data_IF_971898205976
#
_entry.id   IF_971898205976
#
_cell.length_a   1.000
_cell.length_b   1.000
_cell.length_c   1.000
_cell.angle_alpha   90.00
_cell.angle_beta   90.00
_cell.angle_gamma   90.00
#
_symmetry.space_group_name_H-M   'P 1'
#
loop_
_entity.id
_entity.type
_entity.pdbx_description
1 polymer ?
#
# COMPACT_ATOMS: atom_id res chain seq x y z
N UNK A 1 -12.13 2.65 19.53
CA UNK A 1 -12.77 2.97 18.50
C UNK A 1 -13.19 3.66 17.67
N UNK A 2 -13.10 4.94 16.81
CA UNK A 2 -13.71 5.91 16.69
C UNK A 2 -15.71 5.56 15.93
N UNK A 3 -16.40 5.36 16.04
CA UNK A 3 -17.53 4.87 15.16
C UNK A 3 -17.32 5.78 14.03
N UNK A 4 -17.87 5.33 12.38
CA UNK A 4 -17.94 6.40 11.26
C UNK A 4 -18.97 5.98 10.89
N UNK A 5 -19.59 7.44 10.08
CA UNK A 5 -20.35 6.90 8.79
C UNK A 5 -20.50 7.97 8.05
N UNK A 6 -20.53 7.13 6.33
CA UNK A 6 -19.84 8.18 5.34
C UNK A 6 -21.24 8.50 4.52
N UNK A 7 -21.33 9.24 3.81
CA UNK A 7 -21.47 9.39 2.32
C UNK A 7 -20.62 9.60 1.16
N UNK A 8 -21.40 8.70 0.13
CA UNK A 8 -20.76 8.81 -1.41
C UNK A 8 -21.49 9.71 -1.97
N UNK A 9 -21.39 10.68 -2.42
CA UNK A 9 -21.32 11.22 -3.81
C UNK A 9 -21.39 10.21 -5.05
N UNK A 10 -21.99 9.58 -5.90
CA UNK A 10 -21.91 8.89 -6.82
C UNK A 10 -20.43 9.69 -7.65
N UNK A 11 -19.48 9.48 -7.62
CA UNK A 11 -18.36 9.83 -8.53
C UNK A 11 -18.24 8.49 -8.90
N UNK A 12 -18.14 8.44 -10.11
CA UNK A 12 -17.46 7.31 -11.05
C UNK A 12 -16.02 6.94 -10.63
N UNK A 13 -16.70 5.05 -10.07
CA UNK A 13 -15.25 4.77 -9.83
C UNK A 13 -14.08 5.02 -10.83
N UNK A 14 -12.87 5.75 -10.17
CA UNK A 14 -11.51 5.03 -10.66
C UNK A 14 -11.58 4.33 -11.49
N UNK A 15 -11.83 4.14 -12.89
CA UNK A 15 -12.06 3.07 -13.64
C UNK A 15 -10.81 2.36 -13.95
N UNK A 16 -9.91 1.85 -13.10
CA UNK A 16 -9.36 0.52 -13.33
C UNK A 16 -9.95 -0.25 -12.29
N UNK A 17 -9.66 -1.45 -13.22
CA UNK A 17 -10.49 -2.74 -12.98
C UNK A 17 -9.80 -3.48 -11.44
N UNK A 18 -8.44 -2.97 -11.53
CA UNK A 18 -7.72 -3.03 -9.81
C UNK A 18 -8.25 -2.35 -9.06
N UNK A 19 -9.38 -0.86 -9.24
CA UNK A 19 -9.91 -0.27 -7.71
C UNK A 19 -11.21 -1.20 -7.62
N UNK A 20 -11.96 -1.68 -8.45
CA UNK A 20 -12.93 -2.55 -8.69
C UNK A 20 -13.06 -4.00 -7.51
N UNK A 21 -11.94 -4.36 -6.92
CA UNK A 21 -11.73 -5.21 -6.21
C UNK A 21 -11.17 -4.70 -5.04
N UNK A 22 -10.50 -3.06 -5.06
CA UNK A 22 -10.12 -2.90 -3.60
C UNK A 22 -11.05 -1.33 -3.04
N UNK A 23 -12.01 -1.92 -2.43
CA UNK A 23 -12.77 -0.67 -1.35
C UNK A 23 -12.45 0.26 -1.42
N UNK A 24 -12.03 1.30 -2.24
CA UNK A 24 -11.35 2.40 -2.72
C UNK A 24 -12.63 3.36 -3.05
N UNK A 25 -13.02 5.03 -2.26
CA UNK A 25 -14.45 5.80 -2.65
C UNK A 25 -13.53 6.92 -2.44
N UNK A 26 -13.92 8.28 -3.52
CA UNK A 26 -13.85 9.28 -3.28
C UNK A 26 -14.60 9.82 -2.12
N UNK A 27 -14.93 10.48 -0.75
CA UNK A 27 -15.98 11.15 -0.42
C UNK A 27 -16.32 12.48 -0.61
N UNK A 28 -17.25 12.98 -0.32
CA UNK A 28 -17.91 14.08 0.22
C UNK A 28 -17.60 14.68 1.27
N UNK A 29 -18.36 13.43 2.54
CA UNK A 29 -18.13 13.65 3.78
C UNK A 29 -18.02 12.54 4.40
N UNK A 30 -17.23 12.76 5.80
CA UNK A 30 -17.12 11.15 6.32
C UNK A 30 -17.13 11.95 7.83
N UNK A 31 -18.15 11.36 8.46
CA UNK A 31 -18.32 11.77 10.17
C UNK A 31 -17.61 10.69 10.90
N UNK A 32 -17.55 10.96 12.42
CA UNK A 32 -16.63 10.52 13.22
C UNK A 32 -17.58 10.61 14.37
N UNK A 33 -17.30 9.66 15.48
CA UNK A 33 -18.20 9.96 16.92
C UNK A 33 -16.66 9.34 17.80
N UNK A 34 -15.92 9.93 18.73
CA UNK A 34 -15.25 9.81 19.30
C UNK A 34 -15.55 8.80 20.47
N UNK A 35 -14.86 8.04 21.37
CA UNK A 35 -15.41 7.25 22.16
C UNK A 35 -15.93 8.42 23.74
N UNK A 36 -15.54 9.62 23.52
CA UNK A 36 -15.82 10.43 24.77
C UNK A 36 -17.43 10.92 23.96
N UNK A 37 -17.78 10.86 22.49
CA UNK A 37 -19.24 11.26 22.10
C UNK A 37 -18.91 12.47 21.34
N UNK A 38 -17.90 13.26 21.13
CA UNK A 38 -17.26 13.95 20.61
C UNK A 38 -17.45 13.91 18.80
N UNK A 39 -18.22 14.70 18.06
CA UNK A 39 -18.51 14.24 16.89
C UNK A 39 -17.56 15.30 15.82
N UNK A 40 -16.75 14.95 14.59
CA UNK A 40 -16.29 15.63 13.80
C UNK A 40 -16.51 15.07 12.74
N UNK A 41 -16.11 16.34 11.30
CA UNK A 41 -15.82 15.38 10.31
C UNK A 41 -15.25 15.88 8.73
N UNK A 42 -14.81 15.04 8.38
CA UNK A 42 -14.02 14.84 7.09
C UNK A 42 -14.56 15.15 5.70
N UNK A 43 -14.18 16.60 5.60
CA UNK A 43 -14.83 17.28 4.24
C UNK A 43 -14.67 16.68 3.12
N UNK A 44 -14.82 16.17 1.75
CA UNK A 44 -13.67 16.25 0.34
C UNK A 44 -14.62 16.88 -0.22
N UNK A 45 -13.78 17.27 -1.35
CA UNK A 45 -13.83 18.31 -2.27
C UNK A 45 -13.01 17.74 -3.69
N UNK A 46 -13.51 18.59 -4.70
CA UNK A 46 -12.53 18.71 -6.51
C UNK A 46 -11.25 18.90 -5.35
N UNK A 47 -11.21 20.50 -4.77
CA UNK A 47 -10.14 20.91 -4.78
C UNK A 47 -9.18 20.65 -3.17
N UNK A 48 -9.87 20.03 -1.97
CA UNK A 48 -9.39 19.05 -1.23
C UNK A 48 -10.32 17.28 -1.39
N UNK A 49 -9.66 16.70 -1.88
CA UNK A 49 -10.01 15.40 -2.19
C UNK A 49 -9.89 14.32 -0.82
N UNK A 50 -10.77 13.84 -0.67
CA UNK A 50 -10.89 12.87 0.73
C UNK A 50 -11.00 11.57 0.14
N UNK A 51 -10.21 10.66 -0.03
CA UNK A 51 -10.12 9.11 -0.12
C UNK A 51 -10.33 8.41 1.04
N UNK A 52 -11.21 7.03 0.85
CA UNK A 52 -11.42 6.12 1.48
C UNK A 52 -10.78 4.31 1.07
N UNK A 53 -9.78 4.26 2.03
CA UNK A 53 -9.39 2.37 1.89
C UNK A 53 -10.46 2.14 3.35
N UNK A 54 -11.87 1.09 3.11
CA UNK A 54 -12.69 0.22 3.65
C UNK A 54 -11.65 -1.40 3.89
N UNK A 55 -12.03 -1.85 4.86
CA UNK A 55 -11.30 -2.87 5.65
C UNK A 55 -13.04 -3.66 5.74
N UNK A 56 -12.88 -5.27 5.93
CA UNK A 56 -13.77 -6.07 6.32
C UNK A 56 -15.10 -5.90 5.94
N UNK A 57 -15.10 -5.95 4.50
CA UNK A 57 -16.64 -5.01 4.33
C UNK A 57 -17.13 -3.79 4.84
N UNK A 58 -16.31 -3.00 5.12
CA UNK A 58 -16.58 -1.50 5.26
C UNK A 58 -17.09 -1.31 6.94
N UNK A 59 -16.23 -2.29 7.73
CA UNK A 59 -16.47 -2.04 8.96
C UNK A 59 -15.15 -1.44 9.58
N UNK A 60 -14.17 -0.97 9.02
CA UNK A 60 -12.92 -0.58 9.23
C UNK A 60 -12.85 0.67 8.13
N UNK A 61 -12.38 1.70 8.12
CA UNK A 61 -11.65 2.88 7.43
C UNK A 61 -10.62 3.48 7.60
N UNK A 62 -9.79 3.77 6.60
CA UNK A 62 -8.63 4.68 6.39
C UNK A 62 -9.01 5.88 5.61
N UNK A 63 -9.26 7.40 5.91
CA UNK A 63 -9.23 8.10 4.76
C UNK A 63 -7.88 8.81 4.89
N UNK A 64 -7.36 9.17 3.55
CA UNK A 64 -6.40 10.17 3.09
C UNK A 64 -6.61 10.71 2.42
N UNK A 65 -6.02 11.90 2.82
CA UNK A 65 -6.61 13.52 2.62
C UNK A 65 -5.49 14.30 2.59
N UNK A 66 -4.95 14.51 1.12
CA UNK A 66 -3.50 14.56 1.09
C UNK A 66 -3.51 16.02 0.94
N UNK A 67 -4.74 17.03 1.13
CA UNK A 67 -4.58 18.61 1.07
C UNK A 67 -4.23 18.90 2.16
N UNK A 68 -4.79 18.27 3.35
CA UNK A 68 -5.22 18.36 5.04
C UNK A 68 -3.48 18.24 5.74
N UNK A 69 -3.69 19.38 6.82
CA UNK A 69 -2.60 18.55 7.76
C UNK A 69 -2.80 17.75 8.38
N UNK A 70 -4.07 16.89 8.65
CA UNK A 70 -4.25 15.83 9.39
C UNK A 70 -4.45 15.08 8.03
N UNK A 71 -3.39 13.84 7.64
CA UNK A 71 -3.62 13.60 5.98
C UNK A 71 -4.14 12.45 6.15
N UNK A 72 -4.23 11.76 7.46
CA UNK A 72 -5.04 10.04 7.93
C UNK A 72 -5.87 10.39 8.76
N UNK A 73 -7.16 9.63 8.57
CA UNK A 73 -7.88 9.77 10.30
C UNK A 73 -8.04 8.10 9.59
N UNK A 74 -8.23 7.43 10.82
CA UNK A 74 -9.15 6.09 11.39
C UNK A 74 -10.16 5.75 11.71
N UNK A 75 -11.40 4.99 11.22
CA UNK A 75 -12.56 5.02 12.43
C UNK A 75 -12.85 3.02 12.04
N UNK A 76 -13.87 2.63 12.83
CA UNK A 76 -13.86 0.83 13.02
C UNK A 76 -13.13 0.48 12.79
N UNK A 77 -13.43 -0.87 12.85
CA UNK A 77 -12.32 -2.02 13.21
C UNK A 77 -11.55 -2.40 11.99
N UNK A 78 -10.02 -1.68 12.44
CA UNK A 78 -8.91 -1.80 11.36
C UNK A 78 -8.50 -3.63 11.42
N UNK A 79 -7.92 -3.96 10.35
CA UNK A 79 -7.13 -5.10 10.47
C UNK A 79 -5.67 -4.81 11.68
N UNK A 80 -5.71 -6.48 12.09
CA UNK A 80 -4.22 -6.65 12.79
C UNK A 80 -3.32 -7.74 13.11
N UNK A 81 -2.31 -7.50 11.96
CA UNK A 81 -1.88 -6.01 11.76
C UNK A 81 -2.58 -5.79 10.61
N UNK A 82 -2.11 -4.22 10.40
CA UNK A 82 -3.28 -3.82 9.18
C UNK A 82 -2.13 -3.88 7.32
N UNK A 83 -3.36 -4.22 6.76
CA UNK A 83 -2.46 -4.50 5.74
C UNK A 83 -3.56 -4.43 4.86
N UNK A 84 -3.06 -3.61 3.60
CA UNK A 84 -4.05 -2.94 2.47
C UNK A 84 -3.84 -4.26 0.94
N UNK A 85 -4.90 -4.83 0.63
CA UNK A 85 -4.54 -5.75 -0.31
C UNK A 85 -4.45 -6.57 -0.05
N UNK A 86 -4.51 -7.45 0.52
CA UNK A 86 -4.07 -8.79 1.57
C UNK A 86 -5.77 -9.87 0.68
N UNK A 87 -7.24 -9.37 0.95
CA UNK A 87 -7.98 -10.13 0.19
C UNK A 87 -8.05 -9.99 -1.25
N UNK A 88 -7.41 -8.96 -2.18
CA UNK A 88 -6.96 -9.19 -3.63
C UNK A 88 -5.65 -9.90 -3.76
N UNK A 89 -4.94 -10.70 -3.25
CA UNK A 89 -3.81 -11.79 -3.57
C UNK A 89 -4.48 -13.10 -4.02
N UNK A 90 -4.12 -13.67 -5.09
CA UNK A 90 -4.41 -14.79 -5.12
C UNK A 90 -4.80 -16.10 -4.23
N UNK A 91 -5.21 -16.74 -4.64
CA UNK A 91 -5.85 -18.06 -3.35
C UNK A 91 -4.21 -18.54 -3.44
N UNK A 92 -4.21 -19.16 -2.03
CA UNK A 92 -3.20 -20.48 -2.02
C UNK A 92 -3.52 -21.79 -2.65
N UNK A 93 -2.35 -22.12 -2.93
CA UNK A 93 -2.35 -23.65 -3.48
C UNK A 93 -1.93 -23.29 -4.78
N UNK A 94 -1.21 -22.69 -5.69
CA UNK A 94 -0.08 -22.51 -6.90
C UNK A 94 0.40 -21.12 -6.39
N UNK A 95 2.09 -21.14 -6.75
CA UNK A 95 2.87 -20.39 -6.60
C UNK A 95 2.80 -19.44 -7.38
N UNK A 96 3.31 -18.08 -7.12
CA UNK A 96 3.46 -16.56 -8.05
C UNK A 96 4.39 -16.37 -8.16
N UNK A 97 4.60 -15.60 -9.05
CA UNK A 97 6.16 -14.98 -9.09
C UNK A 97 6.39 -13.85 -8.04
N UNK A 98 5.81 -12.79 -8.28
CA UNK A 98 6.57 -11.75 -7.51
C UNK A 98 5.21 -11.29 -6.67
N UNK A 99 5.34 -10.42 -5.44
CA UNK A 99 4.90 -9.59 -4.71
C UNK A 99 5.51 -8.38 -3.87
N UNK A 100 5.12 -7.25 -4.45
CA UNK A 100 5.45 -6.38 -3.90
C UNK A 100 4.77 -5.58 -2.51
N UNK A 101 5.82 -5.37 -1.43
CA UNK A 101 5.28 -4.77 -0.37
C UNK A 101 5.41 -3.57 -0.46
N UNK A 102 4.51 -2.31 -0.21
CA UNK A 102 4.45 -0.55 -0.44
C UNK A 102 4.58 -0.20 1.18
N UNK A 103 5.20 0.79 1.41
CA UNK A 103 5.00 1.99 2.50
C UNK A 103 3.16 2.35 2.41
N UNK A 104 2.71 1.88 1.58
CA UNK A 104 1.54 3.00 1.45
C UNK A 104 0.36 2.17 0.49
N UNK A 105 -1.15 2.76 0.80
CA UNK A 105 -2.29 2.06 -0.06
C UNK A 105 -2.43 2.32 -1.73
N UNK A 106 -1.67 3.92 -1.80
CA UNK A 106 -1.45 4.30 -3.25
C UNK A 106 -0.50 3.98 -4.27
N UNK A 107 0.44 3.33 -3.34
CA UNK A 107 1.56 2.77 -3.95
C UNK A 107 1.24 1.21 -4.46
N UNK A 108 0.63 0.87 -3.62
CA UNK A 108 -0.05 -0.79 -3.94
C UNK A 108 -0.72 -0.60 -4.70
N UNK A 109 -2.13 0.11 -5.32
CA UNK A 109 -2.56 0.44 -6.26
C UNK A 109 -2.26 1.02 -7.43
N UNK A 110 -0.97 1.28 -7.71
CA UNK A 110 -0.15 2.11 -8.25
C UNK A 110 0.27 0.45 -9.14
N UNK A 111 0.84 -0.05 -8.76
CA UNK A 111 1.58 -1.22 -8.80
C UNK A 111 0.00 -2.49 -9.32
N UNK A 112 -0.75 -2.71 -8.43
CA UNK A 112 -1.96 -3.60 -9.18
C UNK A 112 -2.49 -3.04 -10.25
N UNK A 113 -2.47 -1.68 -10.63
CA UNK A 113 -2.92 -1.35 -12.12
C UNK A 113 -2.12 -1.17 -13.29
N UNK A 114 -0.63 -1.91 -12.55
CA UNK A 114 0.01 -2.41 -13.69
C UNK A 114 0.00 -3.89 -13.89
N UNK A 115 -0.71 -4.51 -12.97
CA UNK A 115 -0.79 -5.84 -13.34
C UNK A 115 0.10 -6.69 -11.87
N UNK A 116 0.32 -5.90 -11.16
CA UNK A 116 1.59 -6.54 -10.15
C UNK A 116 0.58 -6.79 -9.15
N UNK A 117 0.64 -8.24 -8.01
CA UNK A 117 0.37 -8.16 -6.95
C UNK A 117 1.43 -7.61 -5.88
N UNK A 118 0.68 -6.94 -5.42
CA UNK A 118 0.73 -5.82 -4.04
C UNK A 118 0.19 -5.47 -3.00
N UNK A 119 0.30 -5.39 -1.47
CA UNK A 119 0.39 -5.05 -0.66
C UNK A 119 0.93 -3.74 0.18
N UNK A 120 0.35 -3.44 1.08
CA UNK A 120 0.75 -2.16 1.90
C UNK A 120 0.37 -1.98 3.73
N UNK A 121 1.56 -1.73 4.16
CA UNK A 121 1.67 -2.09 5.86
C UNK A 121 0.97 -0.38 5.90
N UNK A 122 0.70 0.21 7.04
CA UNK A 122 0.10 1.10 7.24
C UNK A 122 1.44 2.44 7.58
N UNK A 123 2.58 1.68 7.23
CA UNK A 123 4.07 2.59 7.57
C UNK A 123 4.80 1.58 6.61
N UNK A 124 6.39 2.03 6.03
CA UNK A 124 7.56 1.72 6.08
C UNK A 124 7.54 0.91 7.37
N UNK A 125 7.80 1.97 8.68
CA UNK A 125 8.19 1.57 9.57
C UNK A 125 7.86 0.13 10.57
N UNK A 126 6.44 -0.21 9.72
CA UNK A 126 5.35 -0.78 10.56
C UNK A 126 6.03 -2.44 10.48
N UNK A 127 5.92 -2.91 12.21
CA UNK A 127 6.47 -4.32 12.05
C UNK A 127 5.58 -4.83 11.39
N UNK A 128 6.36 -6.46 10.43
CA UNK A 128 5.86 -6.92 10.02
C UNK A 128 6.12 -8.74 10.56
N UNK A 129 4.68 -9.14 11.20
CA UNK A 129 4.94 -10.83 12.11
C UNK A 129 5.42 -11.31 10.75
N UNK A 130 6.12 -12.07 11.39
CA UNK A 130 7.69 -13.35 10.46
C UNK A 130 6.11 -14.28 10.13
N UNK A 131 5.16 -14.50 10.75
CA UNK A 131 4.19 -15.31 9.95
C UNK A 131 3.58 -15.35 9.41
N UNK A 132 3.29 -14.23 8.65
CA UNK A 132 2.87 -13.19 7.52
C UNK A 132 3.76 -13.31 6.54
N UNK A 133 5.18 -12.92 6.45
CA UNK A 133 6.08 -13.26 5.81
C UNK A 133 6.40 -14.66 5.28
N UNK A 134 5.84 -15.75 5.99
CA UNK A 134 6.15 -16.90 5.95
C UNK A 134 4.90 -17.22 4.97
N UNK A 135 3.93 -17.01 5.45
CA UNK A 135 2.78 -17.53 4.23
C UNK A 135 2.69 -16.83 3.10
N UNK A 136 3.22 -15.74 2.98
CA UNK A 136 3.40 -14.70 1.48
C UNK A 136 4.45 -15.34 0.75
N UNK A 137 5.62 -16.07 1.37
CA UNK A 137 6.94 -17.25 1.11
C UNK A 137 6.13 -18.04 0.22
N UNK A 138 4.96 -18.79 1.22
CA UNK A 138 4.26 -19.93 0.47
C UNK A 138 3.18 -19.81 -0.95
N UNK A 139 3.28 -18.62 -1.21
CA UNK A 139 2.59 -18.14 -2.42
C UNK A 139 2.76 -17.04 -2.96
N UNK A 140 4.20 -16.93 -3.49
CA UNK A 140 5.14 -16.30 -3.88
C UNK A 140 6.64 -16.81 -3.74
N UNK A 141 7.35 -16.59 -5.38
CA UNK A 141 8.51 -17.03 -5.60
C UNK A 141 9.38 -15.70 -4.95
N UNK A 142 9.12 -14.76 -4.87
CA UNK A 142 9.85 -13.19 -4.52
C UNK A 142 9.11 -12.76 -4.06
N UNK A 143 9.20 -11.84 -2.69
CA UNK A 143 8.67 -10.52 -2.18
C UNK A 143 9.79 -9.26 -2.10
N UNK A 144 9.24 -8.44 -3.17
CA UNK A 144 10.22 -7.69 -3.11
C UNK A 144 9.06 -6.34 -2.23
N UNK A 145 10.22 -5.92 -1.35
CA UNK A 145 9.97 -4.62 -0.75
C UNK A 145 10.67 -3.45 -1.81
N UNK A 146 9.38 -2.57 -1.99
CA UNK A 146 9.50 -1.43 -2.92
C UNK A 146 8.83 -0.32 -1.62
N UNK A 147 9.92 0.39 -1.14
CA UNK A 147 9.53 1.41 -0.73
C UNK A 147 10.29 2.62 -1.09
N UNK A 148 9.87 4.00 -0.34
CA UNK A 148 10.41 5.23 -1.10
C UNK A 148 11.62 5.32 -1.06
N UNK A 149 12.12 6.12 -1.87
CA UNK A 149 13.80 6.74 -2.35
C UNK A 149 14.00 7.51 -1.29
N UNK A 150 13.40 8.10 -0.25
CA UNK A 150 14.15 8.56 0.72
C UNK A 150 14.76 8.00 1.76
N UNK A 151 15.56 8.53 2.74
CA UNK A 151 16.47 8.12 3.94
C UNK A 151 15.49 7.29 4.97
N UNK A 152 14.59 7.05 5.13
CA UNK A 152 13.27 6.12 5.89
C UNK A 152 12.86 5.52 4.71
N UNK A 153 12.35 5.17 3.64
CA UNK A 153 12.35 3.93 2.97
C UNK A 153 13.60 3.21 2.73
N UNK A 154 14.55 3.66 2.26
CA UNK A 154 15.99 3.08 2.03
C UNK A 154 16.64 2.48 3.40
N UNK A 155 16.56 2.90 4.38
CA UNK A 155 16.81 2.39 5.47
C UNK A 155 15.65 1.47 6.32
N UNK A 156 14.42 1.21 6.29
CA UNK A 156 13.11 0.66 6.52
C UNK A 156 13.60 -0.74 5.29
N UNK A 157 13.75 -0.17 4.50
CA UNK A 157 13.40 -1.63 3.26
C UNK A 157 14.81 -2.08 3.39
N UNK A 158 16.01 -2.05 3.68
CA UNK A 158 16.89 -2.76 3.99
C UNK A 158 16.91 -3.64 5.31
N UNK A 159 16.55 -3.22 6.43
CA UNK A 159 15.89 -3.63 7.69
C UNK A 159 15.31 -4.79 7.08
N UNK A 160 14.17 -4.44 6.81
CA UNK A 160 13.00 -6.13 6.12
C UNK A 160 14.25 -6.90 5.49
N UNK A 161 14.75 -6.67 4.81
CA UNK A 161 15.46 -7.89 3.85
C UNK A 161 16.45 -8.47 5.35
N UNK A 162 17.52 -7.53 5.38
CA UNK A 162 18.11 -8.13 6.64
C UNK A 162 17.36 -8.87 7.93
N UNK A 163 16.41 -8.40 8.14
CA UNK A 163 15.26 -9.51 9.10
C UNK A 163 14.88 -10.61 8.15
N UNK A 164 14.60 -10.89 6.98
CA UNK A 164 13.72 -12.25 6.72
C UNK A 164 15.31 -12.60 5.53
N UNK A 165 15.59 -12.37 4.87
CA UNK A 165 16.67 -13.00 3.45
C UNK A 165 17.01 -14.16 4.15
N UNK A 166 17.71 -14.40 5.55
CA UNK A 166 18.16 -15.43 6.16
C UNK A 166 16.83 -17.00 5.81
N UNK A 167 15.74 -16.50 5.69
CA UNK A 167 14.86 -17.22 5.54
C UNK A 167 14.27 -17.87 4.40
N UNK A 168 13.92 -16.75 3.65
CA UNK A 168 12.88 -16.41 3.15
C UNK A 168 13.66 -15.40 1.45
N UNK A 169 12.78 -15.83 0.38
CA UNK A 169 13.14 -14.97 -1.16
C UNK A 169 12.76 -13.73 -1.37
N UNK A 170 13.56 -12.58 0.22
CA UNK A 170 12.80 -11.68 0.16
C UNK A 170 14.28 -10.39 -0.62
N UNK A 171 13.92 -9.26 -1.27
CA UNK A 171 14.79 -8.69 -1.91
C UNK A 171 14.17 -7.06 -1.84
N UNK A 172 14.93 -6.26 -2.00
CA UNK A 172 14.21 -4.91 -1.95
C UNK A 172 15.04 -3.99 -3.34
N UNK A 173 14.06 -3.20 -3.77
CA UNK A 173 14.74 -2.37 -4.78
C UNK A 173 14.49 -0.85 -4.51
N UNK A 174 15.73 -0.43 -5.19
CA UNK A 174 15.82 1.33 -5.31
C UNK A 174 15.25 1.73 -6.80
N UNK A 175 14.44 2.29 -6.79
CA UNK A 175 14.02 2.99 -8.05
C UNK A 175 14.85 4.19 -8.25
N UNK A 176 15.09 4.54 -9.00
CA UNK A 176 15.88 5.46 -10.08
C UNK A 176 15.20 6.79 -10.01
N UNK A 177 14.92 7.09 -8.78
CA UNK A 177 14.24 8.12 -7.99
C UNK A 177 14.80 9.01 -7.18
N UNK A 178 15.14 11.02 -7.50
CA UNK A 178 15.70 11.62 -6.56
C UNK A 178 15.78 11.18 -4.82
N UNK A 179 14.28 10.72 -4.50
CA UNK A 179 14.16 10.88 -2.86
C UNK A 179 13.59 12.03 -2.69
N UNK A 180 12.91 12.91 -3.19
CA UNK A 180 12.24 14.50 -2.58
C UNK A 180 10.46 14.04 -2.34
N UNK A 181 9.94 14.64 -2.30
CA UNK A 181 8.46 14.84 -1.56
C UNK A 181 8.03 14.91 -3.03
N UNK A 182 8.32 14.93 -4.30
CA UNK A 182 7.45 15.25 -5.39
C UNK A 182 7.55 14.10 -6.02
N UNK A 183 9.23 13.27 -5.99
CA UNK A 183 9.37 12.04 -6.88
C UNK A 183 10.12 10.83 -5.43
N UNK A 184 9.79 10.39 -5.55
CA UNK A 184 10.17 8.97 -4.11
C UNK A 184 9.79 7.50 -4.46
N UNK A 185 8.55 7.74 -4.84
CA UNK A 185 7.85 6.12 -4.46
C UNK A 185 7.14 5.88 -5.89
N UNK A 186 6.76 4.54 -6.20
CA UNK A 186 6.58 3.33 -7.19
C UNK A 186 5.36 4.81 -8.23
N UNK A 187 4.57 5.20 -7.51
CA UNK A 187 3.42 6.20 -8.10
C UNK A 187 4.19 7.57 -8.69
N UNK A 188 4.86 7.88 -8.18
CA UNK A 188 5.95 9.18 -8.73
C UNK A 188 6.75 7.93 -10.08
N UNK A 189 7.77 6.96 -9.55
CA UNK A 189 7.96 6.62 -11.21
C UNK A 189 6.75 6.27 -12.09
N UNK A 190 5.78 5.64 -11.94
CA UNK A 190 4.92 5.78 -13.80
C UNK A 190 4.30 7.08 -13.30
N UNK A 191 3.95 7.76 -12.60
CA UNK A 191 3.21 9.22 -12.90
C UNK A 191 4.93 9.45 -13.93
N UNK A 192 6.08 9.27 -13.49
CA UNK A 192 7.26 10.14 -14.34
C UNK A 192 7.64 9.76 -15.66
N UNK A 193 6.34 8.61 -16.37
CA UNK A 193 6.55 8.06 -17.66
C UNK A 193 7.05 6.96 -17.63
N UNK A 194 7.94 6.56 -16.29
CA UNK A 194 8.24 4.79 -16.41
C UNK A 194 7.62 3.96 -16.69
N UNK A 195 8.25 2.73 -17.26
CA UNK A 195 7.24 1.63 -17.70
C UNK A 195 7.27 0.45 -16.58
N UNK A 196 6.39 -0.45 -16.83
CA UNK A 196 6.40 -1.86 -16.57
C UNK A 196 7.58 -2.80 -16.13
N UNK A 197 8.35 -2.79 -17.65
CA UNK A 197 8.97 -3.18 -18.31
C UNK A 197 10.76 -2.47 -17.76
N UNK A 198 10.87 -1.17 -17.14
CA UNK A 198 11.82 -0.94 -16.69
C UNK A 198 11.48 -1.21 -15.10
N UNK A 199 11.02 -1.03 -14.42
CA UNK A 199 10.40 -2.22 -13.28
C UNK A 199 11.01 -3.30 -13.23
N UNK A 200 10.62 -4.44 -13.63
CA UNK A 200 10.27 -5.61 -13.83
C UNK A 200 12.50 -5.86 -14.13
N UNK A 201 12.64 -5.18 -15.10
CA UNK A 201 14.68 -5.07 -15.05
C UNK A 201 15.34 -4.96 -13.74
N UNK A 202 14.73 -3.70 -13.12
CA UNK A 202 15.07 -3.36 -11.56
C UNK A 202 14.97 -4.90 -10.37
N UNK A 203 13.75 -5.12 -11.21
CA UNK A 203 13.86 -6.13 -9.38
C UNK A 203 14.18 -7.44 -9.40
N UNK A 204 14.90 -7.97 -11.65
CA UNK A 204 15.36 -8.86 -12.06
C UNK A 204 16.88 -8.67 -11.51
N UNK A 205 17.07 -7.14 -11.47
CA UNK A 205 18.27 -7.07 -11.16
C UNK A 205 18.92 -7.20 -9.55
N UNK A 206 18.07 -7.09 -8.71
CA UNK A 206 17.81 -7.03 -7.37
C UNK A 206 17.76 -8.49 -6.71
N UNK A 207 17.16 -9.46 -7.83
CA UNK A 207 17.15 -10.94 -7.83
C UNK A 207 18.37 -11.64 -7.85
N UNK A 208 19.22 -11.19 -9.05
CA UNK A 208 20.15 -11.87 -9.58
C UNK A 208 21.81 -11.30 -8.74
N UNK A 209 21.51 -10.48 -8.46
CA UNK A 209 22.82 -10.31 -7.02
C UNK A 209 22.84 -10.98 -6.05
N UNK A 210 21.70 -11.00 -5.37
CA UNK A 210 21.22 -11.77 -4.01
C UNK A 210 21.62 -13.45 -4.52
N UNK A 211 21.30 -13.67 -5.52
CA UNK A 211 22.34 -15.33 -5.81
C UNK A 211 23.53 -15.31 -6.04
N UNK A 212 24.30 -14.42 -6.30
CA UNK A 212 26.06 -14.46 -6.36
C UNK A 212 26.18 -14.04 -5.40
N UNK A 213 25.65 -14.18 -4.28
CA UNK A 213 26.77 -14.20 -2.83
C UNK A 213 26.51 -15.80 -1.78
#
# INVERSE_FOLDING_TARGET
TNKFRFWSESYSSISCDCVSTNTVYSLSRCDFEREDGTEFSAIGSSLAPCFAYFFNGITGVKLYRPKSKVRFLYGGELPKPYVFGWEQLPASGKKHDKLFITGGEKDALSLASHGYNAIAFNSESASIPENMIKELSERFEHIIFCYDTDTTGIQESKARVSEFSGKYSVYRIELPLPGTKQSKDISDFFKEGHTAGELDSIVEKAISKEVAL
#
